data_IF_967999398711
#
_entry.id   IF_967999398711
#
_cell.length_a   1.000
_cell.length_b   1.000
_cell.length_c   1.000
_cell.angle_alpha   90.00
_cell.angle_beta   90.00
_cell.angle_gamma   90.00
#
_symmetry.space_group_name_H-M   'P 1'
#
loop_
_entity.id
_entity.type
_entity.pdbx_description
1 polymer ?
#
# COMPACT_ATOMS: atom_id res chain seq x y z
N UNK A 1 -38.59 23.42 11.37
CA UNK A 1 -38.04 22.41 11.63
C UNK A 1 -36.86 21.82 10.77
N UNK A 2 -35.31 21.59 11.76
CA UNK A 2 -34.63 21.64 10.95
C UNK A 2 -34.24 20.00 10.36
N UNK A 3 -33.98 19.35 9.51
CA UNK A 3 -32.45 18.51 9.16
C UNK A 3 -33.35 17.27 8.42
N UNK A 4 -32.88 16.57 7.44
CA UNK A 4 -32.08 16.46 6.73
C UNK A 4 -31.81 16.15 5.47
N UNK A 5 -30.84 16.51 4.36
CA UNK A 5 -30.95 16.30 3.23
C UNK A 5 -30.07 14.89 3.12
N UNK A 6 -30.62 13.89 3.29
CA UNK A 6 -29.62 12.34 2.93
C UNK A 6 -29.07 12.29 1.58
N UNK A 7 -28.21 13.30 1.35
CA UNK A 7 -27.56 12.58 -0.15
C UNK A 7 -26.06 11.95 0.91
N UNK A 8 -26.01 10.45 0.46
CA UNK A 8 -24.68 10.19 0.86
C UNK A 8 -24.83 9.44 -0.52
N UNK A 9 -23.74 9.53 -1.47
CA UNK A 9 -23.93 9.68 -3.06
C UNK A 9 -23.21 8.21 -3.27
N UNK A 10 -23.88 7.65 -4.31
CA UNK A 10 -22.91 7.36 -5.43
C UNK A 10 -20.98 7.15 -5.34
N UNK A 11 -20.72 7.87 -4.72
CA UNK A 11 -19.06 7.86 -4.99
C UNK A 11 -19.13 6.87 -5.39
N UNK A 12 -18.84 6.66 -7.12
CA UNK A 12 -17.97 5.50 -7.67
C UNK A 12 -16.54 5.61 -7.36
N UNK A 13 -16.05 4.17 -7.00
CA UNK A 13 -14.74 3.93 -7.16
C UNK A 13 -14.04 5.29 -7.83
N UNK A 14 -13.21 6.09 -7.12
CA UNK A 14 -12.32 6.75 -7.69
C UNK A 14 -10.88 5.92 -8.20
N UNK A 15 -10.81 5.69 -9.43
CA UNK A 15 -9.66 4.77 -10.04
C UNK A 15 -8.58 5.16 -8.96
N UNK A 16 -7.91 4.44 -8.11
CA UNK A 16 -6.36 4.34 -8.03
C UNK A 16 -5.54 5.09 -8.43
N UNK A 17 -5.62 5.02 -9.84
CA UNK A 17 -4.66 5.52 -10.89
C UNK A 17 -5.02 7.14 -11.51
N UNK A 18 -5.93 7.46 -10.67
CA UNK A 18 -6.33 8.54 -11.54
C UNK A 18 -6.61 9.95 -9.80
N UNK A 19 -6.56 9.28 -9.19
CA UNK A 19 -5.97 10.34 -7.96
C UNK A 19 -4.61 10.58 -7.99
N UNK A 20 -4.23 12.04 -7.54
CA UNK A 20 -3.26 12.97 -8.06
C UNK A 20 -2.02 12.49 -7.29
N UNK A 21 -2.49 11.76 -6.21
CA UNK A 21 -0.60 11.58 -5.72
C UNK A 21 -0.15 10.26 -6.24
N UNK A 22 -1.47 9.36 -6.35
CA UNK A 22 -0.70 8.31 -7.58
C UNK A 22 -0.11 8.50 -8.39
N UNK A 23 -0.78 9.40 -9.43
CA UNK A 23 -0.71 9.78 -10.66
C UNK A 23 0.92 10.19 -10.93
N UNK A 24 1.11 11.38 -10.14
CA UNK A 24 2.32 11.68 -9.70
C UNK A 24 3.37 10.76 -9.71
N UNK A 25 3.30 9.97 -8.91
CA UNK A 25 4.19 9.07 -8.12
C UNK A 25 4.32 8.03 -9.34
N UNK A 26 3.56 7.57 -10.60
CA UNK A 26 3.69 6.97 -11.54
C UNK A 26 4.50 7.59 -12.73
N UNK A 27 4.18 8.93 -12.89
CA UNK A 27 4.80 9.71 -13.82
C UNK A 27 6.33 9.51 -13.76
N UNK A 28 6.45 10.26 -12.09
CA UNK A 28 7.91 10.74 -11.28
C UNK A 28 8.30 9.44 -11.55
N UNK A 29 8.64 7.92 -10.70
CA UNK A 29 9.01 6.80 -10.79
C UNK A 29 9.10 6.19 -12.05
N UNK A 30 8.41 6.15 -13.12
CA UNK A 30 8.70 6.16 -13.75
C UNK A 30 7.87 4.02 -14.05
N UNK A 31 7.11 3.98 -13.46
CA UNK A 31 6.29 2.86 -13.03
C UNK A 31 5.46 2.30 -14.23
N UNK A 32 5.75 1.15 -14.66
CA UNK A 32 5.28 0.39 -16.18
C UNK A 32 3.88 -0.03 -15.81
N UNK A 33 3.06 -0.47 -17.15
CA UNK A 33 1.50 -0.37 -16.39
C UNK A 33 1.64 -1.89 -16.19
N UNK A 34 2.68 -2.62 -16.49
CA UNK A 34 2.89 -3.81 -16.49
C UNK A 34 2.92 -4.68 -14.78
N UNK A 35 3.05 -3.16 -14.00
CA UNK A 35 3.14 -3.53 -12.27
C UNK A 35 1.55 -2.75 -11.79
N UNK A 36 1.21 -2.15 -13.09
CA UNK A 36 -0.47 -1.54 -11.82
C UNK A 36 -0.87 -2.78 -11.16
N UNK A 37 -0.91 -3.68 -12.33
CA UNK A 37 -1.97 -5.04 -10.74
C UNK A 37 -1.44 -5.43 -9.58
N UNK A 38 -0.05 -5.21 -9.28
CA UNK A 38 0.67 -5.13 -8.38
C UNK A 38 0.32 -4.63 -7.01
N UNK A 39 0.38 -2.49 -8.05
CA UNK A 39 -0.06 -1.65 -6.92
C UNK A 39 -1.64 -1.27 -6.44
N UNK A 40 -2.31 -1.93 -7.62
CA UNK A 40 -3.56 -2.05 -7.12
C UNK A 40 -3.93 -3.31 -5.82
N UNK A 41 -3.65 -4.11 -5.84
CA UNK A 41 -3.53 -5.28 -4.94
C UNK A 41 -2.72 -4.66 -3.76
N UNK A 42 -1.71 -3.95 -3.85
CA UNK A 42 -1.04 -3.25 -2.44
C UNK A 42 -1.86 -2.57 -2.34
N UNK A 43 -2.76 -1.48 -2.84
CA UNK A 43 -3.56 -0.45 -2.61
C UNK A 43 -4.96 -1.14 -1.90
N UNK A 44 -4.67 -2.25 -2.00
CA UNK A 44 -6.38 -2.57 -1.20
C UNK A 44 -6.08 -2.89 0.55
N UNK A 45 -4.54 -3.02 0.77
CA UNK A 45 -4.34 -2.98 2.46
C UNK A 45 -4.67 -1.71 3.06
N UNK A 46 -4.94 -2.30 4.11
CA UNK A 46 -5.62 -1.26 5.12
C UNK A 46 -4.17 0.16 5.02
N UNK A 47 -4.26 1.11 5.22
CA UNK A 47 -3.00 2.42 5.53
C UNK A 47 -2.51 1.93 6.90
N UNK A 48 -3.28 1.41 8.13
CA UNK A 48 -2.03 1.23 9.04
C UNK A 48 -1.65 -0.01 9.18
N UNK A 49 -1.59 -1.06 7.90
CA UNK A 49 -0.89 -2.31 7.90
C UNK A 49 -0.10 -1.78 7.45
N UNK A 50 -0.16 -0.70 5.82
CA UNK A 50 0.99 -0.25 5.01
C UNK A 50 2.26 0.58 5.69
N UNK A 51 1.77 1.10 6.93
CA UNK A 51 2.33 2.60 7.55
C UNK A 51 3.55 1.12 9.03
N UNK A 52 2.99 0.16 9.20
CA UNK A 52 3.29 -0.48 10.30
C UNK A 52 4.49 -1.26 9.01
N UNK A 53 3.91 -2.08 8.25
CA UNK A 53 5.07 -2.98 7.27
C UNK A 53 5.61 -2.30 6.55
N UNK A 54 5.38 -0.85 6.24
CA UNK A 54 6.46 -0.51 4.60
C UNK A 54 6.88 0.85 4.97
N UNK A 55 5.92 1.49 5.45
CA UNK A 55 6.73 3.02 5.58
C UNK A 55 7.62 2.87 6.61
N UNK A 56 7.32 3.11 7.66
CA UNK A 56 8.04 2.47 9.18
C UNK A 56 9.47 1.72 8.75
N UNK A 57 9.92 1.17 7.87
CA UNK A 57 10.94 0.21 7.61
C UNK A 57 11.91 1.18 6.68
N UNK A 58 11.40 2.34 6.16
CA UNK A 58 12.22 3.21 4.99
C UNK A 58 12.90 3.80 6.10
N UNK A 59 12.30 4.40 6.87
CA UNK A 59 12.61 5.27 8.27
C UNK A 59 14.60 4.80 8.65
N UNK A 60 14.47 3.47 8.40
CA UNK A 60 15.66 2.68 8.82
C UNK A 60 16.32 1.79 7.97
N UNK A 61 17.90 1.48 7.66
CA UNK A 61 18.73 1.32 6.75
C UNK A 61 18.15 1.07 6.00
N UNK A 62 18.81 1.19 4.79
CA UNK A 62 18.50 0.14 3.47
C UNK A 62 18.56 -0.91 3.18
N UNK A 63 20.38 -1.30 4.10
CA UNK A 63 20.53 -2.97 3.97
C UNK A 63 19.79 -3.82 4.88
N UNK A 64 19.64 -3.21 6.07
CA UNK A 64 18.74 -4.13 6.92
C UNK A 64 17.08 -4.50 6.61
N UNK A 65 16.71 -3.58 5.87
CA UNK A 65 15.29 -3.37 5.34
C UNK A 65 14.50 -4.71 4.45
N UNK A 66 15.17 -4.89 3.54
CA UNK A 66 14.89 -5.77 2.35
C UNK A 66 15.44 -6.99 2.81
N UNK A 67 16.07 -7.93 3.91
CA UNK A 67 16.35 -8.72 4.42
C UNK A 67 15.80 -9.35 5.32
N UNK A 68 15.30 -7.93 6.45
CA UNK A 68 13.98 -8.12 7.53
C UNK A 68 12.71 -8.47 7.04
N UNK A 69 12.46 -7.98 5.49
CA UNK A 69 11.32 -8.14 4.75
C UNK A 69 11.10 -9.73 4.41
N UNK A 70 12.20 -10.21 3.99
CA UNK A 70 12.42 -11.65 3.76
C UNK A 70 11.95 -12.37 4.53
N UNK A 71 12.84 -11.91 5.80
CA UNK A 71 12.34 -12.77 7.12
C UNK A 71 11.32 -12.84 7.99
N UNK A 72 10.53 -11.66 7.69
CA UNK A 72 9.13 -11.75 7.98
C UNK A 72 8.36 -11.93 7.20
N UNK A 73 8.31 -12.52 5.74
CA UNK A 73 8.26 -12.74 4.95
C UNK A 73 8.00 -14.59 5.11
N UNK A 74 9.06 -14.60 5.63
CA UNK A 74 9.63 -16.20 5.78
C UNK A 74 8.52 -17.17 6.59
N UNK A 75 8.73 -16.39 8.10
CA UNK A 75 7.92 -16.33 9.58
C UNK A 75 6.82 -16.12 9.43
N UNK A 76 6.00 -15.47 8.53
CA UNK A 76 4.83 -14.92 8.52
C UNK A 76 3.72 -16.25 8.64
N UNK A 77 3.02 -16.61 8.83
CA UNK A 77 2.00 -17.90 9.24
C UNK A 77 0.51 -17.44 8.54
N UNK A 78 0.82 -16.39 8.06
CA UNK A 78 -0.22 -15.30 7.72
C UNK A 78 -0.56 -15.01 6.07
N UNK A 79 -1.02 -15.86 5.23
CA UNK A 79 -0.76 -15.46 3.81
C UNK A 79 -1.15 -14.46 2.50
N UNK A 80 -2.53 -14.06 3.81
CA UNK A 80 -2.62 -12.51 2.98
C UNK A 80 -1.29 -11.30 3.36
N UNK A 81 -0.77 -11.51 4.53
CA UNK A 81 0.61 -10.85 4.72
C UNK A 81 1.62 -11.27 4.14
N UNK A 82 1.77 -12.53 4.15
CA UNK A 82 3.51 -12.79 2.82
C UNK A 82 2.66 -12.60 1.55
N UNK A 83 1.48 -12.50 1.07
CA UNK A 83 1.28 -11.68 -0.61
C UNK A 83 1.82 -10.66 -0.37
N UNK A 84 1.50 -9.59 0.64
CA UNK A 84 1.73 -8.13 0.30
C UNK A 84 2.95 -7.97 0.75
N UNK A 85 4.10 -8.83 1.61
CA UNK A 85 5.65 -8.72 1.33
C UNK A 85 6.12 -9.41 -0.02
N UNK A 86 5.54 -10.73 -0.79
CA UNK A 86 6.00 -10.56 -2.22
C UNK A 86 5.42 -9.88 -2.94
N UNK A 87 4.48 -8.77 -3.04
CA UNK A 87 4.25 -7.79 -3.93
C UNK A 87 5.36 -6.83 -3.83
N UNK A 88 5.57 -6.22 -2.54
CA UNK A 88 6.50 -5.20 -1.90
C UNK A 88 8.12 -5.44 -2.76
N UNK A 89 8.55 -6.60 -2.00
CA UNK A 89 9.37 -6.80 -2.68
C UNK A 89 10.30 -7.06 -4.51
N UNK A 90 8.63 -7.68 -4.81
CA UNK A 90 8.85 -7.84 -6.72
C UNK A 90 8.87 -5.85 -6.85
N UNK A 91 8.38 -5.38 -6.02
CA UNK A 91 8.44 -3.89 -6.71
C UNK A 91 9.67 -3.23 -6.16
N UNK A 92 10.70 -3.63 -4.82
CA UNK A 92 11.46 -3.33 -4.70
C UNK A 92 12.87 -3.53 -5.35
N UNK A 93 12.49 -5.00 -5.53
CA UNK A 93 13.93 -5.18 -6.64
C UNK A 93 13.91 -4.97 -7.88
N UNK A 94 12.81 -4.21 -8.42
CA UNK A 94 12.23 -3.97 -9.81
C UNK A 94 12.93 -2.49 -9.61
N UNK A 95 12.21 -1.36 -9.14
CA UNK A 95 12.27 -0.18 -9.21
C UNK A 95 13.50 0.80 -8.02
N UNK A 96 13.99 -0.46 -7.01
CA UNK A 96 14.44 -0.05 -6.01
C UNK A 96 14.05 0.63 -4.41
N UNK A 97 14.49 0.83 -3.65
CA UNK A 97 13.71 0.90 -1.96
C UNK A 97 13.59 2.55 -2.31
N UNK A 98 13.96 3.46 -3.17
CA UNK A 98 13.80 4.61 -2.84
C UNK A 98 12.36 4.90 -3.19
N UNK A 99 12.16 4.06 -4.59
CA UNK A 99 10.53 4.54 -5.09
C UNK A 99 9.66 3.89 -4.33
N UNK A 100 10.26 2.46 -3.69
CA UNK A 100 8.97 2.14 -2.86
C UNK A 100 8.62 2.36 -1.58
N UNK A 101 9.31 3.58 -1.09
CA UNK A 101 9.06 4.15 0.24
C UNK A 101 8.00 5.39 -0.29
N UNK A 102 8.08 5.89 -1.68
CA UNK A 102 7.04 6.71 -2.07
C UNK A 102 6.24 6.08 -2.48
N UNK A 103 5.93 4.84 -3.11
CA UNK A 103 4.73 3.95 -3.16
C UNK A 103 4.26 4.07 -1.35
N UNK A 104 4.87 3.58 -0.46
CA UNK A 104 4.34 3.46 0.35
C UNK A 104 2.99 4.39 1.40
N UNK A 105 4.55 5.56 0.90
CA UNK A 105 4.14 7.03 1.81
C UNK A 105 2.57 7.81 0.65
N UNK A 106 2.13 7.20 -0.48
CA UNK A 106 1.57 7.56 -1.67
C UNK A 106 0.50 6.63 -1.28
N UNK A 107 0.38 5.21 -0.85
CA UNK A 107 -0.56 4.28 -0.22
C UNK A 107 -1.12 4.82 1.04
N UNK A 108 0.01 5.28 1.91
CA UNK A 108 -0.88 6.08 2.85
C UNK A 108 -1.76 7.09 3.24
N UNK A 109 -1.53 7.80 2.24
CA UNK A 109 -1.92 9.28 1.98
C UNK A 109 -3.56 8.92 1.37
N UNK A 110 -4.33 8.00 1.01
CA UNK A 110 -4.89 7.52 0.65
C UNK A 110 -5.86 6.92 1.99
N UNK A 111 -5.39 6.78 3.03
CA UNK A 111 -6.12 6.23 4.14
C UNK A 111 -7.32 6.05 3.75
N UNK A 112 -7.05 5.08 3.65
CA UNK A 112 -8.37 3.62 3.49
C UNK A 112 -8.65 3.34 4.63
N UNK A 113 -10.10 3.45 4.81
CA UNK A 113 -10.67 3.34 6.48
C UNK A 113 -10.88 1.39 6.23
N UNK A 114 -10.76 1.16 7.56
CA UNK A 114 -10.68 -0.79 7.40
C UNK A 114 -11.37 -0.92 8.53
N UNK A 115 -12.12 -2.13 8.57
CA UNK A 115 -12.94 -2.89 9.48
C UNK A 115 -11.74 -3.40 10.36
N UNK A 116 -12.66 -3.83 11.19
CA UNK A 116 -11.96 -4.64 12.94
C UNK A 116 -11.72 -6.20 12.05
N UNK A 117 -12.48 -6.89 11.25
CA UNK A 117 -12.07 -7.54 10.44
C UNK A 117 -10.82 -7.85 9.81
N UNK A 118 -10.69 -7.19 8.72
CA UNK A 118 -9.35 -6.43 8.41
C UNK A 118 -8.59 -6.77 9.00
N UNK A 119 -8.18 -6.08 9.94
CA UNK A 119 -6.96 -6.14 10.95
C UNK A 119 -6.93 -7.73 11.55
N UNK A 120 -7.84 -8.56 12.18
CA UNK A 120 -7.93 -9.90 12.16
C UNK A 120 -7.79 -10.48 11.05
N UNK A 121 -7.55 -10.54 9.97
CA UNK A 121 -7.24 -11.22 8.96
C UNK A 121 -5.82 -10.72 8.81
N UNK A 122 -4.85 -9.74 9.58
CA UNK A 122 -3.47 -9.45 8.97
C UNK A 122 -3.24 -9.26 10.06
N UNK A 123 -3.13 -9.69 11.73
CA UNK A 123 -2.84 -10.06 12.80
C UNK A 123 -2.87 -10.83 13.39
#
# INVERSE_FOLDING_TARGET
MNDMNHESPDKKPNPLFEEKEMKRFIETRGIGEEDRALIEELAAYPSSFIVEQFHNRFGMLKERSTASLEADMANSKNERRKRAFELFLALERKYGWITCGHLAGALEDRRIPYTKKDMEELF
#
